data_IF_549683112945
#
_entry.id   IF_549683112945
#
_cell.length_a   1.000
_cell.length_b   1.000
_cell.length_c   1.000
_cell.angle_alpha   90.00
_cell.angle_beta   90.00
_cell.angle_gamma   90.00
#
_symmetry.space_group_name_H-M   'P 1'
#
loop_
_entity.id
_entity.type
_entity.pdbx_description
1 polymer ?
#
# COMPACT_ATOMS: atom_id res chain seq x y z
N UNK A 1 -8.24 -6.17 20.57
CA UNK A 1 -7.60 -6.16 19.10
C UNK A 1 -6.76 -4.56 19.37
N UNK A 2 -5.50 -4.51 19.09
CA UNK A 2 -4.63 -3.52 19.02
C UNK A 2 -4.81 -2.22 18.11
N UNK A 3 -5.03 -1.10 18.18
CA UNK A 3 -4.70 0.22 17.48
C UNK A 3 -4.44 -0.41 16.18
N UNK A 4 -2.95 -0.56 16.04
CA UNK A 4 -2.29 -0.97 15.03
C UNK A 4 -2.70 -1.61 13.90
N UNK A 5 -3.65 -2.95 14.42
CA UNK A 5 -4.77 -3.85 13.38
C UNK A 5 -5.67 -3.14 13.04
N UNK A 6 -6.54 -2.25 13.24
CA UNK A 6 -7.55 -1.83 13.16
C UNK A 6 -7.19 -0.90 12.05
N UNK A 7 -5.53 -0.04 11.78
CA UNK A 7 -5.66 1.10 11.28
C UNK A 7 -5.04 0.66 10.14
N UNK A 8 -4.86 -0.89 9.72
CA UNK A 8 -4.08 -1.63 9.09
C UNK A 8 -5.34 -2.07 7.79
N UNK A 9 -6.32 -2.93 8.66
CA UNK A 9 -7.21 -3.26 8.42
C UNK A 9 -7.98 -2.23 7.96
N UNK A 10 -8.44 -1.08 8.20
CA UNK A 10 -8.78 -0.12 7.89
C UNK A 10 -8.43 0.41 6.62
N UNK A 11 -6.91 0.57 6.26
CA UNK A 11 -5.96 0.53 5.46
C UNK A 11 -6.59 0.34 3.77
N UNK A 12 -6.36 -1.39 4.33
CA UNK A 12 -6.68 -2.42 3.58
C UNK A 12 -8.24 -2.42 2.42
N UNK A 13 -9.07 -2.09 3.93
CA UNK A 13 -10.50 -1.60 2.71
C UNK A 13 -10.88 -0.58 2.00
N UNK A 14 -9.84 0.14 2.57
CA UNK A 14 -10.07 1.33 1.84
C UNK A 14 -9.49 1.83 0.22
N UNK A 15 -7.95 0.90 0.06
CA UNK A 15 -7.36 0.77 -0.92
C UNK A 15 -8.09 -0.25 -2.01
N UNK A 16 -8.87 -1.65 -1.30
CA UNK A 16 -9.87 -2.33 -2.09
C UNK A 16 -11.07 -1.33 -2.34
N UNK A 17 -11.68 -0.23 -1.53
CA UNK A 17 -12.95 -0.02 -2.67
C UNK A 17 -12.23 0.92 -3.59
N UNK A 18 -11.41 1.84 -3.04
CA UNK A 18 -10.66 2.63 -4.33
C UNK A 18 -10.05 1.94 -5.47
N UNK A 19 -9.81 0.43 -4.96
CA UNK A 19 -9.40 -0.42 -6.10
C UNK A 19 -10.65 -0.59 -7.52
N UNK A 20 -11.82 -1.43 -6.61
CA UNK A 20 -13.00 -1.82 -7.35
C UNK A 20 -13.87 -0.44 -8.11
N UNK A 21 -13.64 0.29 -7.72
CA UNK A 21 -14.17 2.08 -7.89
C UNK A 21 -13.57 2.48 -9.20
N UNK A 22 -12.33 1.56 -9.38
CA UNK A 22 -11.67 2.42 -10.35
C UNK A 22 -11.49 4.09 -10.45
N UNK A 23 -11.66 4.70 -9.63
CA UNK A 23 -11.86 6.10 -9.29
C UNK A 23 -10.58 6.76 -9.82
N UNK A 24 -9.11 6.45 -9.14
CA UNK A 24 -7.89 6.70 -9.64
C UNK A 24 -7.21 5.87 -10.17
N UNK A 25 -6.28 5.96 -11.06
CA UNK A 25 -5.09 5.09 -11.83
C UNK A 25 -4.55 4.16 -10.76
N UNK A 26 -4.47 2.89 -10.85
CA UNK A 26 -3.91 2.08 -10.17
C UNK A 26 -2.61 2.34 -9.14
N UNK A 27 -1.45 2.55 -9.86
CA UNK A 27 -0.40 3.16 -9.19
C UNK A 27 -0.55 4.59 -8.57
N UNK A 28 -1.67 5.55 -9.24
CA UNK A 28 -2.20 6.73 -7.45
C UNK A 28 -2.57 5.84 -6.27
N UNK A 29 -3.30 4.71 -6.20
CA UNK A 29 -3.71 4.05 -5.16
C UNK A 29 -2.66 3.57 -4.91
N UNK A 30 -1.69 2.89 -5.28
CA UNK A 30 -0.92 2.49 -4.81
C UNK A 30 -0.06 3.27 -3.72
N UNK A 31 0.49 4.47 -4.50
CA UNK A 31 1.17 5.44 -3.57
C UNK A 31 0.61 6.25 -2.54
N UNK A 32 -0.77 6.21 -2.72
CA UNK A 32 -1.67 6.30 -1.55
C UNK A 32 -1.72 5.68 -0.38
N UNK A 33 -1.91 4.23 -0.79
CA UNK A 33 -1.83 3.48 0.49
C UNK A 33 -0.74 3.32 1.11
N UNK A 34 0.59 3.08 0.39
CA UNK A 34 2.11 3.30 0.99
C UNK A 34 1.97 4.92 1.83
N UNK A 35 1.33 5.92 1.28
CA UNK A 35 1.92 7.04 1.81
C UNK A 35 0.77 6.97 3.09
N UNK A 36 -0.35 6.64 3.35
CA UNK A 36 -1.14 6.30 4.53
C UNK A 36 -0.15 4.80 5.56
N UNK A 37 -0.15 4.42 5.33
CA UNK A 37 1.01 3.85 6.03
C UNK A 37 2.24 4.53 6.87
N UNK A 38 2.83 4.78 5.69
CA UNK A 38 3.88 5.98 6.67
C UNK A 38 3.45 6.88 7.17
N UNK A 39 2.05 7.56 6.98
CA UNK A 39 1.57 8.73 8.16
C UNK A 39 1.57 8.07 9.11
N UNK A 40 1.05 6.94 8.97
CA UNK A 40 0.18 6.60 10.31
C UNK A 40 1.22 5.50 11.06
N UNK A 41 3.09 5.58 10.68
CA UNK A 41 3.88 5.18 11.62
C UNK A 41 3.51 3.55 11.24
N UNK A 42 3.16 2.90 10.76
CA UNK A 42 2.82 1.62 10.53
C UNK A 42 4.45 0.89 9.97
N UNK A 43 5.09 1.86 9.03
CA UNK A 43 5.92 1.36 7.89
C UNK A 43 7.01 2.96 8.17
N UNK A 44 8.21 1.79 8.46
CA UNK A 44 9.80 3.04 8.36
C UNK A 44 9.86 3.66 6.84
N UNK A 45 10.52 4.56 6.19
CA UNK A 45 10.79 4.68 4.94
C UNK A 45 11.51 3.46 4.25
N UNK A 46 12.54 2.87 5.21
CA UNK A 46 13.30 1.60 4.52
C UNK A 46 12.35 0.26 4.48
N UNK A 47 11.51 0.31 4.95
CA UNK A 47 10.18 -0.72 4.44
C UNK A 47 9.70 -0.16 3.69
N UNK A 48 9.19 0.90 3.61
CA UNK A 48 8.27 1.22 2.18
C UNK A 48 8.85 0.77 0.84
N UNK A 49 10.52 0.95 1.15
CA UNK A 49 10.86 0.41 -0.59
C UNK A 49 11.26 -0.93 -0.37
N UNK A 50 11.28 -2.04 0.63
CA UNK A 50 10.99 -2.97 0.43
C UNK A 50 10.04 -3.84 -0.57
N UNK A 51 9.18 -3.71 -0.47
CA UNK A 51 8.29 -3.68 -1.87
C UNK A 51 8.59 -3.52 -3.04
N UNK A 52 9.13 -2.40 -3.59
CA UNK A 52 10.03 -2.59 -4.79
C UNK A 52 10.93 -3.48 -5.29
N UNK A 53 11.67 -3.85 -3.80
CA UNK A 53 12.43 -5.20 -3.89
C UNK A 53 12.41 -6.52 -3.88
N UNK A 54 10.90 -6.52 -3.89
CA UNK A 54 10.42 -7.98 -4.38
C UNK A 54 9.99 -8.58 -5.95
N UNK A 55 10.74 -9.71 -6.01
CA UNK A 55 11.28 -10.61 -7.00
C UNK A 55 10.41 -10.47 -7.94
N UNK A 56 8.72 -10.91 -7.31
CA UNK A 56 7.99 -11.10 -8.17
C UNK A 56 7.27 -9.37 -8.69
N UNK A 57 7.40 -8.20 -7.89
CA UNK A 57 7.11 -6.76 -8.43
C UNK A 57 8.62 -6.47 -9.85
N UNK A 58 9.34 -6.73 -9.48
CA UNK A 58 10.64 -6.83 -10.14
C UNK A 58 10.53 -7.18 -11.91
N UNK A 59 10.03 -8.78 -11.36
CA UNK A 59 9.47 -9.73 -13.34
C UNK A 59 8.27 -9.18 -13.89
N UNK A 60 7.19 -8.29 -12.74
CA UNK A 60 6.61 -7.31 -13.92
C UNK A 60 6.73 -5.86 -14.48
N UNK A 61 7.84 -5.57 -13.58
CA UNK A 61 8.57 -4.25 -14.27
C UNK A 61 9.32 -4.23 -15.45
N UNK A 62 9.65 -5.48 -15.50
CA UNK A 62 10.32 -6.43 -16.77
C UNK A 62 9.70 -7.09 -17.84
N UNK A 63 8.23 -6.89 -17.42
CA UNK A 63 7.86 -7.75 -18.51
C UNK A 63 6.55 -6.75 -19.60
#
# INVERSE_FOLDING_TARGET
>A
MSIDIIIVLFIILLAFILFVSEALPMDVVALTVLSMLLVTGQLTPSESISGFSNPAVITIAIL
#
